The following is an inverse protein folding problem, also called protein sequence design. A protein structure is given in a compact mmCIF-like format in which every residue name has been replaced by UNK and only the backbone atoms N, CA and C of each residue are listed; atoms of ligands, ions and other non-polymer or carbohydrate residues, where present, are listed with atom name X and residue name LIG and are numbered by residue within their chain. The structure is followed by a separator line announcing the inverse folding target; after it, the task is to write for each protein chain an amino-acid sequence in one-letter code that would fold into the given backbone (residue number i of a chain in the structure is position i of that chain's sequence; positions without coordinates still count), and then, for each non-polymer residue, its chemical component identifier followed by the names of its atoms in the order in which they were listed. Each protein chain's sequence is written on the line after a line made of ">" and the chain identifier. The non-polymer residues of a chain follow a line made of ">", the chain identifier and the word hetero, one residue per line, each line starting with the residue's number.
data_IF_739414941693
#
_entry.id   IF_739414941693
#
_cell.length_a   1.000
_cell.length_b   1.000
_cell.length_c   1.000
_cell.angle_alpha   90.00
_cell.angle_beta   90.00
_cell.angle_gamma   90.00
#
_symmetry.space_group_name_H-M   'P 1'
#
loop_
_entity.id
_entity.type
_entity.pdbx_description
1 polymer ?
#
# COMPACT_ATOMS: atom_id res chain seq x y z
N UNK A 1 -12.30 23.44 -11.40
CA UNK A 1 -12.96 22.38 -10.60
C UNK A 1 -12.37 21.04 -11.35
N UNK A 2 -11.94 19.92 -10.75
CA UNK A 2 -11.67 18.31 -11.18
C UNK A 2 -12.89 18.10 -10.50
N UNK A 3 -13.62 17.24 -11.44
CA UNK A 3 -14.68 16.62 -10.59
C UNK A 3 -14.09 14.87 -10.26
N UNK A 4 -14.32 14.85 -9.01
CA UNK A 4 -14.10 13.70 -7.97
C UNK A 4 -14.43 12.50 -9.28
N UNK A 5 -13.12 11.69 -9.38
CA UNK A 5 -13.42 10.32 -9.87
C UNK A 5 -13.94 9.37 -8.97
N UNK A 6 -15.14 9.29 -9.03
CA UNK A 6 -16.59 8.51 -8.26
C UNK A 6 -15.91 6.91 -9.33
N UNK A 7 -15.73 5.65 -8.66
CA UNK A 7 -15.45 4.29 -9.17
C UNK A 7 -16.96 4.05 -8.98
N UNK A 8 -17.55 3.40 -10.01
CA UNK A 8 -18.67 2.61 -9.96
C UNK A 8 -18.69 1.47 -9.26
N UNK A 9 -20.12 1.20 -9.29
CA UNK A 9 -20.55 -0.31 -8.60
C UNK A 9 -19.47 -1.33 -8.71
N UNK A 10 -19.30 -1.62 -9.87
CA UNK A 10 -18.55 -2.86 -10.39
C UNK A 10 -16.69 -2.74 -10.16
N UNK A 11 -16.59 -1.70 -10.79
CA UNK A 11 -14.92 -0.97 -9.81
C UNK A 11 -14.97 -1.49 -8.38
N UNK A 12 -15.73 -1.12 -8.06
CA UNK A 12 -15.69 -1.02 -6.24
C UNK A 12 -15.72 -2.77 -5.50
N UNK A 13 -16.52 -3.71 -6.10
CA UNK A 13 -16.39 -4.66 -5.54
C UNK A 13 -15.33 -5.74 -6.39
N UNK A 14 -14.80 -5.38 -8.00
CA UNK A 14 -13.52 -5.83 -8.03
C UNK A 14 -12.40 -5.10 -7.17
N UNK A 15 -12.41 -4.03 -6.70
CA UNK A 15 -11.37 -3.55 -6.14
C UNK A 15 -11.49 -4.05 -4.75
N UNK A 16 -12.68 -4.72 -3.81
CA UNK A 16 -13.00 -5.08 -2.70
C UNK A 16 -12.47 -6.98 -2.60
N UNK A 17 -12.72 -7.35 -3.78
CA UNK A 17 -12.49 -8.80 -3.64
C UNK A 17 -10.97 -8.99 -3.73
N UNK A 18 -9.96 -7.62 -4.52
CA UNK A 18 -8.61 -7.60 -4.62
C UNK A 18 -8.22 -7.55 -2.99
N UNK A 19 -8.64 -6.17 -2.46
CA UNK A 19 -8.06 -5.50 -1.19
C UNK A 19 -8.50 -6.86 -0.48
N UNK A 20 -9.35 -7.49 -0.28
CA UNK A 20 -9.99 -9.00 0.69
C UNK A 20 -8.60 -9.93 0.82
N UNK A 21 -8.24 -10.29 -0.50
CA UNK A 21 -7.12 -11.27 -0.76
C UNK A 21 -5.58 -10.71 -0.42
N UNK A 22 -5.16 -9.72 -0.64
CA UNK A 22 -4.53 -8.51 0.29
C UNK A 22 -4.49 -8.73 1.81
N UNK A 23 -5.51 -8.45 2.48
CA UNK A 23 -5.89 -8.14 3.93
C UNK A 23 -5.53 -9.75 5.10
N UNK A 24 -6.05 -10.98 3.63
CA UNK A 24 -5.78 -12.22 4.38
C UNK A 24 -4.48 -12.81 4.65
N UNK A 25 -4.05 -12.36 3.40
CA UNK A 25 -2.99 -12.76 2.89
C UNK A 25 -1.89 -12.02 4.24
N UNK A 26 -2.18 -10.79 4.39
CA UNK A 26 -1.26 -10.32 5.13
C UNK A 26 -1.33 -10.77 6.29
N UNK A 27 -2.48 -11.35 7.23
CA UNK A 27 -2.88 -11.34 8.55
C UNK A 27 -1.92 -12.83 8.61
N UNK A 28 -1.89 -13.32 7.42
CA UNK A 28 -1.24 -14.54 7.17
C UNK A 28 0.14 -14.73 7.29
N UNK A 29 0.52 -13.71 7.11
CA UNK A 29 2.13 -13.45 6.27
C UNK A 29 3.39 -12.65 7.62
N UNK A 30 2.19 -11.80 8.05
CA UNK A 30 2.54 -10.94 9.55
C UNK A 30 3.51 -12.02 10.63
N UNK A 31 3.34 -13.30 10.56
CA UNK A 31 3.79 -14.56 11.45
C UNK A 31 4.56 -15.41 10.58
N UNK A 32 4.51 -15.23 9.00
CA UNK A 32 5.05 -16.66 8.42
C UNK A 32 5.73 -16.27 7.33
N UNK A 33 5.93 -14.86 6.88
CA UNK A 33 6.64 -14.14 5.74
C UNK A 33 7.43 -12.80 6.43
N UNK A 34 8.15 -12.98 6.98
CA UNK A 34 8.94 -11.40 7.78
C UNK A 34 9.63 -10.88 6.28
N UNK A 35 9.93 -11.63 4.99
CA UNK A 35 10.47 -10.63 3.92
C UNK A 35 9.37 -9.95 3.40
N UNK A 36 8.14 -10.42 3.09
CA UNK A 36 6.81 -9.77 2.72
C UNK A 36 7.29 -8.28 3.82
N UNK A 37 6.82 -8.29 5.09
CA UNK A 37 6.84 -7.66 6.21
C UNK A 37 8.03 -6.65 6.04
N UNK A 38 9.00 -6.86 5.69
CA UNK A 38 10.34 -5.99 5.72
C UNK A 38 10.12 -5.08 4.07
N UNK A 39 9.65 -6.14 3.47
CA UNK A 39 9.47 -4.91 1.71
C UNK A 39 8.25 -4.01 1.78
N UNK A 40 7.51 -4.18 2.59
CA UNK A 40 6.16 -3.18 2.60
C UNK A 40 6.78 -2.32 3.56
N UNK A 41 6.98 -2.85 4.78
CA UNK A 41 7.51 -1.68 5.73
C UNK A 41 9.04 -0.60 5.49
N UNK A 42 9.83 -1.62 4.48
CA UNK A 42 10.80 -0.61 3.63
C UNK A 42 10.30 0.69 2.54
N UNK A 43 9.45 -0.24 1.75
CA UNK A 43 8.60 0.51 0.82
C UNK A 43 7.89 2.00 1.54
N UNK A 44 7.27 1.47 2.16
CA UNK A 44 6.61 2.69 3.09
C UNK A 44 7.28 3.46 3.63
N UNK A 45 8.21 3.55 4.24
CA UNK A 45 9.30 4.01 5.20
C UNK A 45 10.08 4.97 4.41
N UNK A 46 10.56 4.63 2.92
CA UNK A 46 10.76 4.99 2.16
C UNK A 46 10.23 6.32 1.56
N UNK A 47 8.63 5.73 1.18
CA UNK A 47 8.30 6.94 0.46
C UNK A 47 7.55 8.12 1.92
N UNK A 48 7.51 7.65 2.99
CA UNK A 48 7.25 8.45 4.25
C UNK A 48 8.78 9.66 4.39
N UNK A 49 9.39 9.17 3.66
CA UNK A 49 10.86 9.91 3.97
C UNK A 49 11.03 10.99 2.41
N UNK A 50 10.78 10.25 1.29
CA UNK A 50 10.99 11.04 0.23
C UNK A 50 9.64 12.05 0.23
N UNK A 51 8.89 11.71 1.06
CA UNK A 51 7.35 12.90 0.88
C UNK A 51 7.61 13.95 2.21
N UNK A 52 8.61 13.58 3.58
CA UNK A 52 9.57 14.61 4.04
C UNK A 52 7.80 14.67 5.03
N UNK A 53 7.39 13.55 5.54
CA UNK A 53 6.22 12.94 6.38
C UNK A 53 6.71 12.55 7.52
N UNK A 54 5.65 12.20 8.47
CA UNK A 54 5.68 11.92 9.60
C UNK A 54 5.77 10.34 9.68
N UNK A 55 4.79 9.88 9.09
CA UNK A 55 3.93 8.72 9.23
C UNK A 55 3.06 8.44 7.69
N UNK A 56 2.60 7.20 7.45
CA UNK A 56 2.07 6.51 6.06
C UNK A 56 0.79 7.63 6.20
N UNK A 57 0.06 7.55 6.94
CA UNK A 57 -1.22 8.31 7.18
C UNK A 57 -1.14 9.58 6.49
N UNK A 58 -0.17 10.45 7.51
CA UNK A 58 0.66 11.75 6.89
C UNK A 58 0.57 11.66 5.52
N UNK A 59 1.64 10.84 4.68
CA UNK A 59 1.90 10.78 3.60
C UNK A 59 0.46 10.28 2.96
N UNK A 60 -0.73 9.75 2.93
CA UNK A 60 -1.79 9.36 2.08
C UNK A 60 -2.49 11.19 2.13
N UNK A 61 -2.72 11.59 3.32
CA UNK A 61 -3.68 13.15 3.16
C UNK A 61 -2.47 14.19 2.36
N UNK A 62 -1.41 13.71 2.35
CA UNK A 62 -0.72 15.13 1.88
C UNK A 62 -0.32 14.92 0.21
N UNK A 63 -0.68 13.71 -0.22
CA UNK A 63 -0.82 13.48 -1.76
C UNK A 63 -2.03 14.38 -2.44
N UNK A 64 -1.53 15.11 -3.43
CA UNK A 64 -2.67 15.71 -4.32
C UNK A 64 -3.22 14.68 -5.16
N UNK A 65 -4.04 14.80 -6.17
CA UNK A 65 -4.86 14.11 -7.06
C UNK A 65 -3.89 13.04 -8.34
N UNK A 66 -3.00 14.51 -8.51
CA UNK A 66 -1.92 14.31 -9.59
C UNK A 66 -0.97 13.59 -9.30
N UNK A 67 -0.34 14.09 -8.14
CA UNK A 67 0.47 13.03 -7.05
C UNK A 67 0.36 11.96 -7.28
N UNK A 68 -0.83 11.54 -6.63
CA UNK A 68 -1.27 10.43 -6.46
C UNK A 68 -1.25 9.33 -7.95
N UNK A 69 -1.92 10.14 -8.80
CA UNK A 69 -1.91 9.38 -10.10
C UNK A 69 -0.40 9.38 -10.48
N UNK A 70 0.51 9.75 -10.61
CA UNK A 70 1.72 9.83 -10.80
C UNK A 70 2.43 8.91 -10.26
N UNK A 71 2.61 8.48 -8.57
CA UNK A 71 2.78 7.41 -7.61
C UNK A 71 2.16 6.23 -8.31
N UNK A 72 0.84 6.25 -8.71
CA UNK A 72 0.11 4.72 -8.26
C UNK A 72 0.76 4.08 -10.40
N UNK A 73 0.78 5.25 -11.33
CA UNK A 73 1.06 5.21 -12.42
C UNK A 73 3.10 4.30 -12.11
N UNK A 74 3.85 4.99 -11.61
CA UNK A 74 5.32 3.88 -11.49
C UNK A 74 4.76 3.23 -10.89
N UNK A 75 3.88 2.31 -9.60
CA UNK A 75 3.67 1.06 -8.88
C UNK A 75 3.40 0.52 -9.91
N UNK A 76 2.39 0.48 -10.89
CA UNK A 76 1.83 0.00 -11.71
C UNK A 76 2.46 -0.53 -12.62
N UNK A 77 3.89 -0.15 -13.14
CA UNK A 77 5.26 -0.29 -14.42
C UNK A 77 6.03 -1.13 -13.59
N UNK A 78 5.94 -0.91 -11.98
CA UNK A 78 7.69 -1.32 -11.21
C UNK A 78 6.78 -2.78 -10.77
N UNK A 79 5.30 -3.27 -10.35
CA UNK A 79 4.16 -4.21 -10.08
C UNK A 79 4.95 -5.22 -11.04
N UNK A 80 4.55 -4.86 -12.44
CA UNK A 80 4.73 -5.46 -13.82
C UNK A 80 6.15 -5.89 -14.36
N UNK A 81 7.16 -5.08 -14.13
CA UNK A 81 8.41 -5.61 -14.03
C UNK A 81 9.13 -6.60 -12.85
N UNK A 82 8.47 -6.39 -11.57
CA UNK A 82 8.98 -7.15 -10.70
C UNK A 82 8.35 -8.53 -11.01
N UNK A 83 7.00 -8.69 -11.35
CA UNK A 83 6.48 -9.92 -11.52
C UNK A 83 7.41 -10.26 -12.70
N UNK A 84 7.77 -10.02 -13.93
CA UNK A 84 7.99 -10.60 -15.43
C UNK A 84 9.73 -11.11 -14.69
N UNK A 85 10.22 -10.58 -13.50
CA UNK A 85 11.30 -10.95 -12.91
C UNK A 85 11.33 -12.15 -11.95
N UNK A 86 9.92 -12.20 -11.58
CA UNK A 86 9.83 -13.20 -10.47
C UNK A 86 9.82 -12.90 -9.12
N UNK A 87 10.31 -11.59 -9.30
CA UNK A 87 10.24 -11.09 -7.78
C UNK A 87 8.69 -11.19 -7.22
N UNK A 88 7.85 -12.16 -6.99
CA UNK A 88 6.53 -11.59 -6.70
C UNK A 88 6.63 -11.15 -5.28
N UNK A 89 7.25 -11.26 -4.26
CA UNK A 89 6.55 -11.07 -2.83
C UNK A 89 6.68 -9.26 -3.09
N UNK A 90 7.80 -8.95 -3.95
CA UNK A 90 8.32 -7.67 -4.31
C UNK A 90 7.13 -7.07 -4.84
N UNK A 91 6.09 -7.65 -5.86
CA UNK A 91 5.09 -7.39 -6.46
C UNK A 91 4.40 -6.70 -5.96
N UNK A 92 3.93 -8.36 -4.89
CA UNK A 92 2.52 -8.01 -3.91
C UNK A 92 2.92 -6.89 -3.37
N UNK A 93 4.03 -6.65 -2.50
CA UNK A 93 4.55 -5.40 -1.41
C UNK A 93 4.06 -4.17 -2.22
N UNK A 94 4.19 -3.91 -3.16
CA UNK A 94 3.81 -2.51 -4.28
C UNK A 94 2.26 -2.74 -4.71
N UNK A 95 1.94 -3.94 -4.82
CA UNK A 95 0.37 -3.80 -5.11
C UNK A 95 -0.32 -3.45 -3.60
N UNK A 96 0.08 -4.08 -2.25
CA UNK A 96 -0.60 -3.67 -1.14
C UNK A 96 -0.54 -2.08 -0.89
N UNK A 97 0.79 -1.73 -1.11
CA UNK A 97 1.05 -0.15 -0.85
C UNK A 97 0.05 0.68 -2.54
N UNK A 98 0.01 0.28 -3.18
CA UNK A 98 -1.31 0.70 -4.47
C UNK A 98 -2.46 1.01 -3.79
N UNK A 99 -2.69 -0.15 -3.07
CA UNK A 99 -4.06 -0.27 -3.22
C UNK A 99 -4.51 0.51 -1.65
N UNK A 100 -3.41 0.57 -0.56
CA UNK A 100 -3.77 1.47 0.59
C UNK A 100 -4.18 2.93 -0.07
N UNK A 101 -3.25 3.37 -0.91
CA UNK A 101 -3.14 4.60 -1.69
C UNK A 101 -4.11 4.97 -2.75
N UNK A 102 -4.96 4.26 -2.85
CA UNK A 102 -6.02 4.18 -4.19
C UNK A 102 -7.70 4.06 -3.21
N UNK A 103 -7.43 3.04 -2.15
CA UNK A 103 -8.78 2.52 -1.75
C UNK A 103 -9.21 4.11 -0.91
N UNK A 104 -8.74 4.99 -0.49
CA UNK A 104 -9.34 6.00 0.14
C UNK A 104 -10.10 7.00 -1.40
N UNK A 105 -10.35 6.46 -1.90
CA UNK A 105 -11.10 6.74 -3.64
C UNK A 105 -12.39 6.57 -3.33
N UNK A 106 -13.03 4.79 -2.74
CA UNK A 106 -13.82 4.88 -3.02
C UNK A 106 -15.14 5.12 -1.77
N UNK A 107 -15.88 5.56 -2.19
CA UNK A 107 -17.24 5.83 -1.25
C UNK A 107 -17.68 4.51 -0.49
N UNK A 108 -17.59 3.21 -0.74
CA UNK A 108 -17.40 2.14 -0.28
C UNK A 108 -16.93 1.40 1.41
N UNK A 109 -18.15 1.40 2.15
CA UNK A 109 -18.20 1.18 3.26
C UNK A 109 -17.23 -0.09 3.98
N UNK A 110 -16.76 -0.67 3.14
CA UNK A 110 -16.27 -2.34 3.16
C UNK A 110 -14.79 -2.20 2.59
N UNK A 111 -14.69 -1.09 1.83
CA UNK A 111 -13.64 -1.22 1.71
C UNK A 111 -12.50 0.24 2.17
N UNK A 112 -13.35 0.84 2.91
CA UNK A 112 -12.66 1.75 4.09
C UNK A 112 -12.26 1.08 4.94
N UNK A 113 -13.14 0.09 5.76
CA UNK A 113 -12.66 -0.67 6.73
C UNK A 113 -11.91 -1.61 6.28
N UNK A 114 -11.50 -2.18 4.99
CA UNK A 114 -10.39 -3.02 4.59
C UNK A 114 -8.90 -2.15 4.36
N UNK A 115 -9.12 -0.82 4.07
CA UNK A 115 -8.31 0.18 3.85
C UNK A 115 -7.72 0.51 4.74
N UNK A 116 -8.56 0.90 5.99
CA UNK A 116 -8.07 0.78 7.16
C UNK A 116 -6.69 -0.04 7.75
N UNK A 117 -7.41 -1.20 8.04
CA UNK A 117 -6.95 -2.96 7.84
C UNK A 117 -5.37 -2.71 7.65
N UNK A 118 -5.30 -2.36 6.26
CA UNK A 118 -4.38 -2.36 5.67
C UNK A 118 -3.25 -1.02 5.62
N UNK A 119 -4.06 -0.15 6.29
CA UNK A 119 -3.14 1.41 6.56
C UNK A 119 -2.15 0.76 7.97
N UNK A 120 -3.09 0.13 8.98
CA UNK A 120 -2.43 -0.23 10.20
C UNK A 120 -1.18 -1.20 10.13
N UNK A 121 -1.64 -1.98 9.30
CA UNK A 121 -0.49 -2.95 9.11
C UNK A 121 0.91 -2.37 8.59
N UNK A 122 0.82 -1.36 7.02
CA UNK A 122 1.66 -0.86 6.64
C UNK A 122 2.46 -0.16 7.76
N UNK A 123 2.03 0.86 8.63
CA UNK A 123 2.37 1.32 9.19
C UNK A 123 3.02 0.65 10.61
N UNK A 124 2.45 -0.67 11.07
CA UNK A 124 3.45 -1.60 11.71
C UNK A 124 4.23 -1.81 11.24
N UNK A 125 4.65 -2.26 9.97
CA UNK A 125 5.66 -2.67 9.27
C UNK A 125 6.85 -1.54 8.83
N UNK A 126 6.40 -0.79 8.47
CA UNK A 126 7.08 0.58 8.74
C UNK A 126 7.72 0.93 9.83
N UNK A 127 7.19 0.91 10.89
CA UNK A 127 7.76 1.10 12.36
C UNK A 127 8.52 -0.09 12.88
N UNK A 128 8.47 -0.98 12.14
CA UNK A 128 9.27 -2.48 12.61
C UNK A 128 10.29 -2.75 11.59
N UNK A 129 10.13 -2.08 10.45
CA UNK A 129 11.73 -2.10 9.24
C UNK A 129 12.63 -1.26 10.06
N UNK A 130 12.05 0.56 10.83
CA UNK A 130 12.98 1.19 11.13
C UNK A 130 13.74 1.04 12.29
N UNK A 131 13.11 0.03 13.25
CA UNK A 131 13.60 -0.44 14.69
C UNK A 131 14.44 -1.53 14.08
N UNK A 132 14.44 -2.29 12.95
CA UNK A 132 15.25 -3.45 12.79
C UNK A 132 16.66 -2.69 12.11
N UNK A 133 16.32 -2.11 11.38
CA UNK A 133 17.42 -1.35 10.18
C UNK A 133 18.21 -0.55 11.21
N UNK A 134 18.04 -0.03 12.02
CA UNK A 134 18.68 0.73 13.56
C UNK A 134 19.73 -0.41 14.39
N UNK A 135 19.55 -1.68 14.21
CA UNK A 135 20.58 -2.41 14.92
C UNK A 135 21.54 -2.95 14.22
N UNK A 136 23.15 -1.85 14.86
CA UNK A 136 23.87 -2.77 14.45
C UNK A 136 24.43 -3.73 14.87
N UNK A 137 24.78 -4.71 13.91
CA UNK A 137 25.43 -5.75 13.47
C UNK A 137 26.89 -5.16 14.41
#
# INVERSE_FOLDING_TARGET
>A
MTEPVVFDQNAAELFLDGLTKIVVDLDKARTRDAEAVALIGSLAHRMVQDTGQSDWIGLKRSLSADTLNGVIGKLSREIDASAAKGQIKLAYAMQAIAASLVGDRFEDRRIAMGIKLLDDFIAAASDYYVRNAQKPN
#
